data_IF_367543798100
#
_entry.id   IF_367543798100
#
_cell.length_a   1.000
_cell.length_b   1.000
_cell.length_c   1.000
_cell.angle_alpha   90.00
_cell.angle_beta   90.00
_cell.angle_gamma   90.00
#
_symmetry.space_group_name_H-M   'P 1'
#
loop_
_entity.id
_entity.type
_entity.pdbx_description
1 polymer ?
#
# COMPACT_ATOMS: atom_id res chain seq x y z
N UNK A 1 -8.74 -39.77 16.91
CA UNK A 1 -7.48 -40.04 16.07
C UNK A 1 -7.07 -38.94 16.13
N UNK A 2 -6.06 -38.55 16.88
CA UNK A 2 -5.17 -37.41 16.51
C UNK A 2 -4.36 -37.45 15.34
N UNK A 3 -4.95 -36.82 14.04
CA UNK A 3 -3.82 -36.47 12.78
C UNK A 3 -2.71 -35.62 13.34
N UNK A 4 -1.49 -36.29 12.97
CA UNK A 4 -0.36 -35.48 12.98
C UNK A 4 0.04 -34.47 11.90
N UNK A 5 -0.21 -33.14 11.97
CA UNK A 5 -0.42 -32.29 10.86
C UNK A 5 1.44 -32.27 10.42
N UNK A 6 1.78 -33.16 9.65
CA UNK A 6 3.22 -32.70 8.73
C UNK A 6 3.25 -31.94 8.43
N UNK A 7 4.32 -29.86 9.27
CA UNK A 7 4.64 -29.06 8.41
C UNK A 7 5.61 -29.29 7.25
N UNK A 8 5.10 -29.24 5.89
CA UNK A 8 6.39 -29.70 5.05
C UNK A 8 7.65 -27.96 4.88
N UNK A 9 8.41 -27.96 4.99
CA UNK A 9 8.90 -26.81 4.36
C UNK A 9 8.33 -26.30 3.31
N UNK A 10 8.74 -24.94 3.04
CA UNK A 10 7.68 -24.07 1.32
C UNK A 10 9.09 -24.73 0.78
N UNK A 11 8.80 -24.77 -0.79
CA UNK A 11 9.98 -24.90 -1.74
C UNK A 11 10.78 -24.03 -2.24
N UNK A 12 11.73 -23.74 -1.91
CA UNK A 12 12.75 -22.47 -2.07
C UNK A 12 12.10 -21.71 -2.93
N UNK A 13 11.83 -22.02 -4.34
CA UNK A 13 11.62 -21.61 -5.47
C UNK A 13 10.25 -20.58 -5.26
N UNK A 14 9.18 -20.63 -4.05
CA UNK A 14 8.19 -20.18 -4.19
C UNK A 14 8.82 -18.63 -3.35
N UNK A 15 10.02 -18.54 -2.74
CA UNK A 15 10.32 -17.21 -1.53
C UNK A 15 11.12 -16.74 -2.95
N UNK A 16 11.69 -15.56 -2.24
CA UNK A 16 12.52 -14.43 -3.76
C UNK A 16 11.83 -14.39 -4.75
N UNK A 17 10.74 -13.47 -4.39
CA UNK A 17 9.68 -13.38 -5.47
C UNK A 17 9.70 -12.06 -5.64
N UNK A 18 9.81 -11.19 -4.65
CA UNK A 18 9.45 -9.46 -5.09
C UNK A 18 11.05 -8.96 -5.93
N UNK A 19 10.37 -8.58 -6.74
CA UNK A 19 11.74 -8.12 -7.75
C UNK A 19 10.95 -6.54 -8.03
N UNK A 20 11.75 -5.56 -7.20
CA UNK A 20 11.40 -4.36 -7.90
C UNK A 20 12.80 -3.54 -8.59
N UNK A 21 12.62 -3.06 -9.75
CA UNK A 21 13.39 -1.98 -9.94
C UNK A 21 14.39 -1.48 -9.14
N UNK A 22 15.44 -0.30 -9.21
CA UNK A 22 15.79 0.37 -8.80
C UNK A 22 15.19 1.95 -8.74
N UNK A 23 14.33 2.71 -7.44
CA UNK A 23 13.88 3.69 -7.47
C UNK A 23 14.22 4.86 -6.51
N UNK A 24 13.79 5.35 -6.09
CA UNK A 24 14.23 6.80 -5.29
C UNK A 24 12.86 7.56 -4.51
N UNK A 25 12.51 8.17 -3.53
CA UNK A 25 11.92 8.96 -3.14
C UNK A 25 10.65 9.37 -4.40
N UNK A 26 11.89 10.48 -5.34
CA UNK A 26 11.02 11.30 -6.02
C UNK A 26 10.07 10.70 -6.92
N UNK A 27 9.99 9.12 -7.01
CA UNK A 27 9.31 8.36 -7.48
C UNK A 27 7.75 8.41 -7.59
N UNK A 28 7.66 9.12 -5.93
CA UNK A 28 6.10 8.97 -5.11
C UNK A 28 5.89 10.62 -5.44
N UNK A 29 6.80 11.65 -5.88
CA UNK A 29 5.82 12.99 -6.24
C UNK A 29 4.96 12.82 -7.67
N UNK A 30 4.17 13.59 -6.79
CA UNK A 30 2.61 13.74 -7.58
C UNK A 30 2.91 15.69 -8.37
N UNK A 31 2.92 15.58 -9.65
CA UNK A 31 2.76 16.64 -10.46
C UNK A 31 0.84 17.29 -11.13
N UNK A 32 0.38 18.31 -10.90
CA UNK A 32 -0.46 18.94 -11.72
C UNK A 32 -0.30 19.83 -12.43
N UNK A 33 -0.69 19.84 -13.97
CA UNK A 33 -0.46 21.02 -15.00
C UNK A 33 -1.27 22.10 -14.58
N UNK A 34 -2.61 21.99 -13.87
CA UNK A 34 -3.66 22.90 -13.88
C UNK A 34 -3.91 22.85 -11.79
N UNK A 35 -2.86 22.11 -11.09
CA UNK A 35 -3.64 22.28 -10.15
C UNK A 35 -4.39 21.40 -9.10
N UNK A 36 -5.20 20.08 -10.07
CA UNK A 36 -6.06 19.58 -9.74
C UNK A 36 -5.63 18.37 -9.86
N UNK A 37 -6.05 17.18 -8.60
CA UNK A 37 -5.71 15.96 -8.21
C UNK A 37 -6.79 15.44 -8.55
N UNK A 38 -7.10 13.84 -9.07
CA UNK A 38 -8.18 12.76 -8.84
C UNK A 38 -7.85 12.44 -7.66
N UNK A 39 -8.90 11.95 -6.97
CA UNK A 39 -8.69 11.76 -5.23
C UNK A 39 -9.55 10.27 -4.95
N UNK A 40 -9.01 9.34 -4.85
CA UNK A 40 -9.72 8.11 -4.01
C UNK A 40 -9.95 8.22 -2.67
N UNK A 41 -11.76 8.25 -2.65
CA UNK A 41 -12.29 8.82 -1.40
C UNK A 41 -12.41 7.02 -0.46
N UNK A 42 -11.40 6.93 0.57
CA UNK A 42 -12.30 5.92 1.02
C UNK A 42 -13.33 5.71 2.33
N UNK A 43 -14.08 5.19 1.83
CA UNK A 43 -15.33 4.81 2.76
C UNK A 43 -14.89 3.89 4.05
N UNK A 44 -15.14 4.77 5.01
CA UNK A 44 -14.93 3.78 6.23
C UNK A 44 -15.67 2.27 6.09
N UNK A 45 -14.99 1.46 6.75
CA UNK A 45 -16.03 -0.16 6.69
C UNK A 45 -16.23 -0.49 5.24
N UNK A 46 -15.71 0.00 4.02
CA UNK A 46 -16.28 -0.52 3.09
C UNK A 46 -15.34 -0.99 1.83
N UNK A 47 -15.18 -1.65 1.13
CA UNK A 47 -13.97 -2.05 -0.06
C UNK A 47 -13.91 -0.65 -1.23
N UNK A 48 -15.62 -0.30 -1.01
CA UNK A 48 -15.53 0.90 -2.65
C UNK A 48 -14.94 1.74 -2.51
N UNK A 49 -14.79 2.80 -3.00
CA UNK A 49 -14.64 4.11 -2.91
C UNK A 49 -15.15 5.29 -3.81
N UNK A 50 -15.18 6.24 -3.68
CA UNK A 50 -16.18 7.81 -4.14
C UNK A 50 -14.83 8.10 -4.83
N UNK A 51 -15.13 8.82 -5.83
CA UNK A 51 -14.30 9.36 -6.97
C UNK A 51 -14.49 11.15 -6.13
N UNK A 52 -13.69 11.68 -5.81
CA UNK A 52 -13.03 13.11 -5.68
C UNK A 52 -12.04 13.66 -6.22
N UNK A 53 -12.21 15.06 -6.17
CA UNK A 53 -11.33 15.91 -6.75
C UNK A 53 -10.35 16.86 -6.01
N UNK A 54 -9.41 17.20 -5.65
CA UNK A 54 -8.30 18.31 -4.83
C UNK A 54 -8.29 19.33 -6.13
N UNK A 55 -8.33 20.41 -5.55
CA UNK A 55 -8.03 21.73 -6.50
C UNK A 55 -6.39 22.38 -4.99
N UNK A 56 -5.81 21.84 -5.05
CA UNK A 56 -4.56 22.34 -4.52
C UNK A 56 -3.80 23.48 -4.99
N UNK A 57 -3.96 24.02 -6.45
CA UNK A 57 -3.60 25.96 -6.97
C UNK A 57 -4.34 26.00 -7.71
N UNK A 58 -3.87 27.03 -8.77
CA UNK A 58 -4.75 27.76 -9.92
C UNK A 58 -3.50 27.71 -11.21
N UNK A 59 -2.91 26.41 -10.87
CA UNK A 59 -2.18 26.19 -12.09
C UNK A 59 -0.95 25.00 -11.59
N UNK A 60 0.25 24.74 -12.28
CA UNK A 60 1.83 23.88 -12.21
C UNK A 60 1.98 23.80 -10.73
N UNK A 61 1.14 22.92 -9.79
CA UNK A 61 1.72 22.56 -8.05
C UNK A 61 2.20 21.30 -8.43
N UNK A 62 3.05 20.72 -7.17
CA UNK A 62 3.11 19.27 -6.21
C UNK A 62 2.16 19.14 -5.34
N UNK A 63 1.81 18.03 -5.35
CA UNK A 63 0.89 17.43 -4.17
C UNK A 63 1.65 17.51 -2.80
N UNK A 64 1.32 18.23 -2.04
CA UNK A 64 1.73 17.80 -0.47
C UNK A 64 0.64 17.33 0.39
N UNK A 65 1.22 16.31 0.98
CA UNK A 65 -0.03 15.23 1.97
C UNK A 65 -0.18 16.76 3.09
N UNK A 66 -1.57 16.24 3.79
CA UNK A 66 -2.11 16.69 4.74
C UNK A 66 -2.68 15.94 5.55
N UNK A 67 -3.69 16.24 6.42
CA UNK A 67 -4.18 15.95 7.89
C UNK A 67 -5.56 14.88 6.42
N UNK A 68 -6.12 15.24 5.82
CA UNK A 68 -7.34 14.95 4.95
C UNK A 68 -7.19 14.45 3.37
N UNK A 69 -5.99 14.47 3.24
CA UNK A 69 -5.25 13.81 2.00
C UNK A 69 -3.78 13.44 2.09
N UNK A 70 -3.16 12.22 1.69
CA UNK A 70 -2.12 11.62 2.02
C UNK A 70 -2.52 10.93 0.07
N UNK A 71 -0.92 10.48 0.28
CA UNK A 71 -0.03 10.08 -0.86
C UNK A 71 -0.21 8.41 -1.07
N UNK A 72 -0.88 7.42 -1.55
CA UNK A 72 -0.63 6.24 -2.26
C UNK A 72 -0.12 6.00 -3.75
N UNK A 73 0.60 4.78 -3.37
CA UNK A 73 1.18 4.69 -4.58
C UNK A 73 1.23 2.47 -4.74
N UNK A 74 1.77 2.10 -6.10
CA UNK A 74 1.42 0.90 -6.62
C UNK A 74 2.81 0.86 -7.27
N UNK A 75 3.48 -0.01 -6.59
CA UNK A 75 4.91 -0.48 -6.91
C UNK A 75 4.95 -1.47 -8.16
N UNK A 76 5.30 -1.57 -8.87
CA UNK A 76 5.71 -3.04 -9.44
C UNK A 76 7.07 -4.05 -9.10
N UNK A 77 6.31 -5.20 -8.98
CA UNK A 77 7.41 -6.03 -8.32
C UNK A 77 7.46 -7.12 -8.74
N UNK A 78 6.82 -7.72 -10.31
CA UNK A 78 7.08 -8.86 -10.74
C UNK A 78 8.59 -9.07 -12.08
N UNK A 79 8.70 -7.89 -12.69
CA UNK A 79 9.16 -7.91 -13.98
C UNK A 79 10.34 -7.01 -13.89
N UNK A 80 10.40 -5.92 -12.54
CA UNK A 80 11.40 -5.33 -12.85
C UNK A 80 11.22 -3.89 -13.67
N UNK A 81 9.75 -3.32 -13.80
CA UNK A 81 9.64 -2.37 -15.21
C UNK A 81 10.25 -1.55 -14.68
N UNK A 82 9.97 -0.85 -13.86
CA UNK A 82 10.18 -0.25 -13.01
C UNK A 82 8.89 1.28 -12.27
N UNK A 83 7.98 0.38 -13.09
CA UNK A 83 6.67 1.28 -13.10
C UNK A 83 5.92 1.53 -11.72
N UNK A 84 5.66 2.68 -11.60
CA UNK A 84 5.00 3.23 -9.85
C UNK A 84 3.88 3.79 -10.30
N UNK A 85 3.16 3.77 -10.02
CA UNK A 85 1.42 5.08 -10.28
C UNK A 85 1.51 5.62 -8.84
N UNK A 86 1.44 6.45 -8.66
CA UNK A 86 0.90 7.40 -7.69
C UNK A 86 -0.54 8.15 -7.86
N UNK A 87 -0.97 8.22 -6.43
CA UNK A 87 -2.09 9.48 -6.70
C UNK A 87 -2.67 9.83 -5.02
N UNK A 88 -3.82 10.34 -4.81
CA UNK A 88 -4.09 11.09 -3.77
C UNK A 88 -5.18 10.52 -3.63
N UNK A 89 -5.12 9.65 -2.07
CA UNK A 89 -6.10 9.30 -1.21
C UNK A 89 -6.94 10.64 -0.18
N UNK A 90 -8.05 10.30 0.45
CA UNK A 90 -8.54 10.70 1.14
C UNK A 90 -9.26 9.81 1.73
N UNK A 91 -9.38 10.12 3.27
CA UNK A 91 -10.67 9.47 4.43
C UNK A 91 -9.64 7.90 4.75
N UNK A 92 -8.70 7.88 4.88
CA UNK A 92 -7.63 6.28 5.17
C UNK A 92 -7.35 7.23 6.64
N UNK A 93 -6.17 7.87 6.47
CA UNK A 93 -6.07 8.89 7.57
C UNK A 93 -4.63 8.87 8.46
N UNK A 94 -3.65 8.30 7.74
CA UNK A 94 -2.05 7.56 7.95
C UNK A 94 -1.54 9.21 8.26
N UNK A 95 -0.77 9.48 9.48
CA UNK A 95 0.15 10.42 9.90
C UNK A 95 1.39 10.01 10.63
N UNK A 96 2.32 10.62 10.17
CA UNK A 96 3.58 10.84 10.61
C UNK A 96 4.38 9.67 10.31
N UNK A 97 3.98 8.99 8.98
CA UNK A 97 4.66 7.89 8.37
C UNK A 97 4.14 7.55 7.46
N UNK A 98 4.18 5.71 6.91
CA UNK A 98 4.28 5.11 5.63
C UNK A 98 3.41 3.81 6.19
N UNK A 99 2.12 2.99 5.63
CA UNK A 99 1.98 1.55 5.69
C UNK A 99 1.81 1.09 4.41
N UNK A 100 2.70 -0.15 4.04
CA UNK A 100 2.91 -0.70 3.03
C UNK A 100 2.22 -2.32 2.82
N UNK A 101 1.97 -3.21 1.86
CA UNK A 101 1.42 -4.31 1.55
C UNK A 101 2.11 -4.86 0.28
N UNK A 102 2.73 -5.76 0.36
CA UNK A 102 2.63 -6.95 -0.90
C UNK A 102 1.61 -7.61 -1.01
N UNK A 103 0.18 -7.89 -0.10
CA UNK A 103 -0.76 -8.29 -0.33
C UNK A 103 -1.72 -7.30 -0.78
N UNK A 104 -2.25 -7.40 -2.27
CA UNK A 104 -2.42 -6.36 -3.28
C UNK A 104 -3.47 -6.79 -4.57
N UNK A 105 -4.90 -6.89 -4.25
CA UNK A 105 -5.29 -7.39 -4.85
C UNK A 105 -5.73 -7.09 -6.46
N UNK A 106 -5.85 -7.81 -7.65
CA UNK A 106 -5.10 -9.05 -7.43
C UNK A 106 -3.98 -9.66 -8.00
N UNK A 107 -3.13 -7.90 -8.50
CA UNK A 107 -1.49 -8.24 -9.00
C UNK A 107 -0.61 -8.73 -8.00
N UNK A 108 -1.02 -8.16 -6.71
CA UNK A 108 -0.29 -8.22 -5.53
C UNK A 108 1.13 -7.83 -5.86
N UNK A 109 1.45 -6.20 -6.48
CA UNK A 109 2.33 -5.42 -6.39
C UNK A 109 2.78 -4.34 -4.94
N UNK A 110 3.51 -4.27 -5.17
CA UNK A 110 3.59 -3.53 -4.14
C UNK A 110 2.93 -2.28 -3.60
N UNK A 111 1.72 -2.29 -2.68
CA UNK A 111 0.88 -0.77 -2.70
C UNK A 111 1.36 -0.11 -1.25
N UNK A 112 1.66 1.22 -1.29
CA UNK A 112 1.91 1.97 0.12
C UNK A 112 1.18 3.14 0.22
N UNK A 113 0.75 3.84 1.28
CA UNK A 113 0.48 5.05 1.69
C UNK A 113 1.13 5.89 2.88
N UNK A 114 1.52 6.71 2.47
CA UNK A 114 1.76 7.97 3.38
C UNK A 114 1.56 9.19 3.64
N UNK A 115 2.20 9.81 4.52
CA UNK A 115 2.08 11.56 4.41
C UNK A 115 3.18 11.81 4.29
N UNK A 116 4.73 11.90 3.54
CA UNK A 116 5.82 11.76 2.93
C UNK A 116 6.45 11.02 2.31
N UNK A 117 7.17 11.19 1.56
CA UNK A 117 7.79 10.26 0.24
C UNK A 117 8.76 9.47 0.89
N UNK A 118 9.76 10.08 2.02
CA UNK A 118 10.82 9.51 2.40
C UNK A 118 10.48 7.84 3.14
N UNK A 119 9.19 8.24 3.96
CA UNK A 119 8.75 6.91 4.70
C UNK A 119 8.22 5.79 3.52
N UNK A 120 7.50 5.76 2.92
CA UNK A 120 6.80 5.57 1.57
C UNK A 120 7.67 4.64 0.96
N UNK A 121 9.23 5.42 0.45
CA UNK A 121 10.51 4.70 -0.48
C UNK A 121 10.90 3.62 1.13
N UNK A 122 10.95 3.74 2.42
CA UNK A 122 11.39 3.12 3.45
C UNK A 122 10.61 1.69 3.41
N UNK A 123 9.38 2.33 3.67
CA UNK A 123 8.23 1.15 3.68
C UNK A 123 8.37 0.10 2.37
N UNK A 124 8.18 0.43 0.93
CA UNK A 124 8.25 -0.23 -0.11
C UNK A 124 10.34 -0.99 -0.09
N UNK A 125 11.15 -0.34 0.59
CA UNK A 125 13.03 -1.12 0.43
C UNK A 125 12.47 -1.92 1.51
N UNK A 126 11.58 -1.74 2.54
CA UNK A 126 11.37 -2.85 3.66
C UNK A 126 11.21 -3.93 3.19
N UNK A 127 9.66 -4.26 2.51
CA UNK A 127 9.26 -4.97 2.12
C UNK A 127 10.01 -6.18 0.50
N UNK A 128 10.83 -5.03 -0.23
CA UNK A 128 11.94 -5.54 -0.89
C UNK A 128 12.98 -6.72 0.21
N UNK A 129 13.65 -6.02 1.19
CA UNK A 129 14.38 -6.60 2.16
C UNK A 129 13.80 -8.03 2.68
N UNK A 130 12.54 -7.86 3.15
CA UNK A 130 11.61 -8.77 3.75
C UNK A 130 11.03 -9.91 2.27
N UNK A 131 10.92 -9.68 1.14
CA UNK A 131 10.60 -10.68 0.28
C UNK A 131 9.12 -10.34 0.43
N UNK A 132 8.93 -9.60 0.87
CA UNK A 132 7.18 -9.28 0.81
C UNK A 132 6.61 -8.87 2.42
N UNK A 133 5.19 -8.73 2.59
CA UNK A 133 4.90 -8.28 4.16
C UNK A 133 3.79 -7.65 4.17
N UNK A 134 3.47 -7.60 5.14
CA UNK A 134 2.99 -5.70 5.99
C UNK A 134 3.87 -5.13 6.29
N UNK A 135 4.43 -3.75 6.20
CA UNK A 135 4.93 -3.15 7.21
C UNK A 135 5.05 -2.08 7.83
N UNK A 136 4.76 -1.45 8.56
CA UNK A 136 4.72 0.33 9.15
C UNK A 136 5.97 0.91 9.20
N UNK A 137 6.47 2.27 9.02
CA UNK A 137 6.81 2.78 8.91
C UNK A 137 6.85 4.53 9.77
N UNK A 138 7.30 4.32 10.55
CA UNK A 138 7.11 5.72 11.46
C UNK A 138 8.08 6.77 12.13
N UNK A 139 7.97 8.10 11.49
CA UNK A 139 9.19 8.92 11.93
C UNK A 139 10.63 8.60 10.89
N UNK A 140 10.60 8.29 10.22
CA UNK A 140 11.68 7.10 9.37
C UNK A 140 12.43 6.16 9.49
N UNK A 141 11.66 5.70 10.69
CA UNK A 141 11.88 4.39 10.70
C UNK A 141 11.12 3.38 10.49
N UNK A 142 11.33 2.02 10.24
CA UNK A 142 10.08 0.78 10.52
C UNK A 142 10.17 0.22 12.14
N UNK A 143 8.83 0.75 12.19
CA UNK A 143 8.16 0.76 13.69
C UNK A 143 7.87 -1.26 13.62
N UNK A 144 7.71 -1.75 12.89
CA UNK A 144 7.34 -2.99 12.87
C UNK A 144 6.93 -3.82 11.27
N UNK A 145 7.54 -5.18 10.54
CA UNK A 145 7.33 -5.75 9.69
C UNK A 145 6.88 -7.41 9.83
N UNK A 146 5.37 -7.80 9.54
CA UNK A 146 5.34 -8.92 9.29
C UNK A 146 5.41 -9.69 7.64
N UNK A 147 6.63 -10.56 8.16
CA UNK A 147 7.35 -10.92 7.00
C UNK A 147 6.51 -12.03 6.31
N UNK A 148 6.19 -11.58 4.69
CA UNK A 148 5.13 -12.99 4.21
C UNK A 148 6.44 -13.23 2.86
N UNK A 149 7.27 -13.94 3.23
CA UNK A 149 8.15 -14.42 2.36
C UNK A 149 8.19 -15.49 1.65
N UNK A 150 6.98 -16.01 1.24
CA UNK A 150 6.25 -17.21 0.29
C UNK A 150 5.46 -16.48 -0.51
N UNK A 151 5.76 -16.38 -1.89
CA UNK A 151 5.52 -15.34 -2.98
C UNK A 151 5.40 -13.84 -2.40
N UNK A 152 5.81 -13.60 -1.55
CA UNK A 152 5.19 -12.33 -0.87
C UNK A 152 3.95 -12.12 -0.48
N UNK A 153 3.00 -12.91 -0.14
CA UNK A 153 1.84 -13.40 0.53
C UNK A 153 1.43 -14.38 1.82
N UNK A 154 2.62 -15.27 2.25
CA UNK A 154 2.35 -16.26 2.88
C UNK A 154 3.49 -16.03 4.00
N UNK A 155 3.71 -16.42 5.61
CA UNK A 155 4.42 -16.52 6.25
C UNK A 155 5.02 -17.63 6.23
N UNK A 156 6.21 -18.02 7.29
CA UNK A 156 6.54 -19.20 7.21
C UNK A 156 7.37 -19.29 8.82
N UNK A 157 6.46 -18.30 9.84
CA UNK A 157 7.03 -17.91 11.09
C UNK A 157 6.20 -18.63 12.13
N UNK A 158 4.89 -19.28 11.92
CA UNK A 158 3.72 -19.68 12.46
C UNK A 158 2.74 -18.67 13.14
N UNK A 159 1.70 -19.08 12.81
CA UNK A 159 0.13 -18.58 13.03
C UNK A 159 0.38 -17.74 14.61
N UNK A 160 1.02 -18.35 15.54
CA UNK A 160 0.82 -17.24 17.10
C UNK A 160 1.49 -15.98 16.80
N UNK A 161 2.73 -16.50 16.66
CA UNK A 161 3.55 -15.02 15.91
C UNK A 161 3.25 -13.70 15.13
N UNK A 162 2.79 -14.62 13.82
CA UNK A 162 2.13 -13.70 12.79
C UNK A 162 1.01 -12.93 13.68
N UNK A 163 -0.11 -13.44 14.19
CA UNK A 163 -1.12 -12.96 15.17
C UNK A 163 -0.92 -11.95 15.90
N UNK A 164 -0.10 -12.09 16.49
CA UNK A 164 0.61 -10.77 17.59
C UNK A 164 1.44 -9.86 17.14
N UNK A 165 2.33 -10.36 16.17
CA UNK A 165 2.18 -9.14 15.52
C UNK A 165 1.63 -8.52 14.07
N UNK A 166 0.88 -8.55 13.74
CA UNK A 166 -0.13 -8.16 13.30
C UNK A 166 -1.49 -7.40 13.94
N UNK A 167 -1.58 -7.93 15.13
CA UNK A 167 -2.69 -7.46 16.55
C UNK A 167 -1.47 -5.70 16.69
N UNK A 168 -0.53 -5.90 17.27
CA UNK A 168 0.45 -4.41 17.20
C UNK A 168 0.25 -3.85 16.10
N UNK A 169 0.46 -3.98 15.07
CA UNK A 169 0.83 -3.29 13.56
C UNK A 169 -0.77 -2.86 13.37
N UNK A 170 -1.78 -3.34 13.28
CA UNK A 170 -3.38 -2.62 13.51
C UNK A 170 -3.61 -1.85 14.59
N UNK A 171 -3.12 -1.83 15.40
CA UNK A 171 -2.89 -0.80 16.99
C UNK A 171 -2.14 0.03 16.40
N UNK A 172 -1.29 0.04 16.05
CA UNK A 172 -0.15 1.35 15.47
C UNK A 172 -0.99 1.91 14.46
N UNK A 173 -1.35 1.49 13.38
CA UNK A 173 -1.96 2.12 12.44
C UNK A 173 -2.83 3.14 12.62
N UNK A 174 -3.71 2.51 13.66
CA UNK A 174 -4.63 3.41 14.32
C UNK A 174 -4.51 4.30 15.18
N UNK A 175 -3.21 4.07 16.00
CA UNK A 175 -2.71 5.31 16.94
C UNK A 175 -1.75 6.55 15.79
N UNK A 176 -1.30 6.10 14.61
CA UNK A 176 -1.29 7.08 13.32
C UNK A 176 -2.41 7.29 12.54
N UNK A 177 -3.71 7.44 12.94
CA UNK A 177 -4.76 7.71 12.87
C UNK A 177 -5.43 7.23 11.48
N UNK A 178 -5.05 5.62 11.34
CA UNK A 178 -6.22 5.40 10.33
C UNK A 178 -7.48 4.98 10.94
N UNK A 179 -8.63 5.41 10.45
CA UNK A 179 -9.79 5.05 11.16
C UNK A 179 -10.03 3.63 11.63
N UNK A 180 -10.70 3.94 12.57
CA UNK A 180 -11.24 2.43 13.34
C UNK A 180 -12.09 1.59 12.57
N UNK A 181 -12.82 1.81 11.58
CA UNK A 181 -13.84 1.05 11.03
C UNK A 181 -12.62 0.26 9.26
N UNK A 182 -11.87 0.67 9.56
CA UNK A 182 -10.74 -0.08 8.39
C UNK A 182 -9.88 -0.90 9.21
N UNK A 183 -9.62 -2.06 8.49
CA UNK A 183 -8.51 -2.65 8.90
C UNK A 183 -7.42 -2.35 8.02
N UNK A 184 -6.48 -1.89 8.24
CA UNK A 184 -5.36 -0.58 7.77
C UNK A 184 -4.81 -1.66 6.43
N UNK A 185 -4.49 -2.92 6.83
CA UNK A 185 -4.02 -3.79 5.46
C UNK A 185 -5.46 -4.24 4.47
N UNK A 186 -6.18 -4.80 5.02
CA UNK A 186 -7.29 -4.80 4.15
C UNK A 186 -8.18 -3.93 3.35
N UNK A 187 -8.09 -2.54 3.55
CA UNK A 187 -8.55 -1.88 3.16
C UNK A 187 -7.67 -1.52 2.08
N UNK A 188 -5.56 -1.46 2.77
CA UNK A 188 -5.33 -1.06 1.69
C UNK A 188 -5.56 -1.97 0.25
N UNK A 189 -5.05 -3.08 0.64
CA UNK A 189 -5.21 -4.63 -0.29
C UNK A 189 -6.18 -3.85 -1.32
N UNK A 190 -7.24 -3.69 -1.28
CA UNK A 190 -8.45 -3.54 -2.37
C UNK A 190 -8.10 -2.35 -2.89
N UNK A 191 -7.56 -1.56 -2.26
CA UNK A 191 -7.22 -0.13 -3.43
C UNK A 191 -6.91 -0.36 -4.61
N UNK A 192 -6.19 -1.27 -5.11
CA UNK A 192 -5.57 -1.46 -6.11
C UNK A 192 -5.94 -2.78 -7.03
N UNK A 193 -7.19 -2.88 -6.95
CA UNK A 193 -8.47 -4.11 -6.93
C UNK A 193 -9.38 -3.16 -8.21
N UNK A 194 -8.59 -2.76 -9.38
CA UNK A 194 -9.53 -2.25 -10.74
C UNK A 194 -10.78 -2.43 -11.12
N UNK A 195 -11.98 -3.49 -10.42
CA UNK A 195 -12.99 -4.17 -10.86
C UNK A 195 -14.07 -3.64 -9.35
N UNK A 196 -13.66 -2.87 -8.40
CA UNK A 196 -14.23 -2.79 -7.61
C UNK A 196 -14.44 -0.92 -8.24
N UNK A 197 -15.83 -0.62 -7.76
CA UNK A 197 -16.25 0.89 -8.08
C UNK A 197 -15.56 1.94 -6.87
N UNK A 198 -15.39 3.42 -7.12
CA UNK A 198 -15.23 4.02 -8.84
C UNK A 198 -14.02 3.95 -9.19
N UNK A 199 -13.06 4.15 -8.01
CA UNK A 199 -11.63 4.83 -8.60
C UNK A 199 -10.82 3.73 -7.93
N UNK A 200 -9.49 3.78 -8.63
CA UNK A 200 -9.04 2.50 -7.42
C UNK A 200 -7.02 3.15 -8.55
N UNK A 201 -6.19 2.76 -8.28
CA UNK A 201 -4.73 2.78 -8.05
C UNK A 201 -4.32 1.66 -9.17
N UNK A 202 -3.45 1.75 -9.92
CA UNK A 202 -2.13 0.76 -10.43
C UNK A 202 -0.97 1.33 -10.67
N UNK A 203 0.01 0.21 -10.90
CA UNK A 203 1.56 0.68 -11.49
C UNK A 203 1.02 1.81 -12.30
N UNK A 204 0.50 2.13 -13.51
CA UNK A 204 -0.16 2.82 -13.94
C UNK A 204 -0.90 3.88 -14.09
N UNK A 205 -0.61 4.40 -12.46
CA UNK A 205 -1.60 5.75 -12.06
C UNK A 205 -3.13 5.25 -11.59
N UNK A 206 -3.39 6.58 -11.58
CA UNK A 206 -5.46 6.33 -10.98
C UNK A 206 -6.16 5.55 -12.24
N UNK A 207 -6.95 4.98 -11.39
CA UNK A 207 -7.80 4.27 -12.75
C UNK A 207 -9.19 4.41 -12.63
N UNK A 208 -10.43 4.88 -13.29
CA UNK A 208 -11.65 5.11 -13.43
C UNK A 208 -12.18 3.54 -13.82
N UNK A 209 -12.76 3.41 -12.75
CA UNK A 209 -13.14 1.95 -13.15
C UNK A 209 -14.88 2.34 -13.67
N UNK A 210 -15.42 2.94 -13.31
CA UNK A 210 -16.79 3.27 -14.03
C UNK A 210 -16.72 3.34 -15.64
N UNK A 211 -15.42 4.46 -15.54
CA UNK A 211 -15.25 5.03 -17.18
C UNK A 211 -14.48 4.69 -18.00
N UNK A 212 -13.87 3.48 -17.41
CA UNK A 212 -12.75 2.49 -17.62
C UNK A 212 -11.72 2.78 -18.21
N UNK A 213 -10.75 4.14 -17.70
CA UNK A 213 -9.92 4.84 -18.08
C UNK A 213 -8.76 4.95 -16.81
N UNK A 214 -7.48 5.54 -17.59
CA UNK A 214 -6.62 5.94 -16.36
C UNK A 214 -7.05 7.45 -16.65
N UNK A 215 -6.62 8.43 -15.36
CA UNK A 215 -6.54 9.80 -15.35
C UNK A 215 -5.42 10.51 -14.85
#
# INVERSE_FOLDING_TARGET
KNAKIVIKPCAPELKNTVHVAEFSREAFQLESADGIFPVILAEEGQITTRKGTLKAGDGPCKFQSDDDYQKIAVVERHKMTGKIGCGVIGGFGIRGGAIASSVSHDSHNIIVIGDNDEDMELAVRELMRTQGGYTIVENHKVFDTLALPVMGLMSDNGFEKDNETLGRMIHKAHEMGVKDGNDPFITLSFMALPVIPQIRITPRGVFDVEAWKFL
#
